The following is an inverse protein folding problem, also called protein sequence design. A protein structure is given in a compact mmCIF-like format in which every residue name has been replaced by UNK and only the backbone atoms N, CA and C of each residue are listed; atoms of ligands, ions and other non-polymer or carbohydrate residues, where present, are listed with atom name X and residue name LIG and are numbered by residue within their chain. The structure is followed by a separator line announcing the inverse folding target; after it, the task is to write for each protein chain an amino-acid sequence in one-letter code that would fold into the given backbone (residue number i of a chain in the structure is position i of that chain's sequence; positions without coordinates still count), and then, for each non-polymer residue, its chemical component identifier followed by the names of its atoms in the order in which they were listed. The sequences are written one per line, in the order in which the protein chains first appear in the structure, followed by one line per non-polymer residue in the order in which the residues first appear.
data_IF_326584435677
#
_entry.id   IF_326584435677
#
_cell.length_a   1.000
_cell.length_b   1.000
_cell.length_c   1.000
_cell.angle_alpha   90.00
_cell.angle_beta   90.00
_cell.angle_gamma   90.00
#
_symmetry.space_group_name_H-M   'P 1'
#
loop_
_entity.id
_entity.type
_entity.pdbx_description
1 polymer ?
#
# COMPACT_ATOMS: atom_id res chain seq x y z
N UNK A 1 -13.31 5.45 -6.02
CA UNK A 1 -13.05 5.36 -4.84
C UNK A 1 -12.79 6.51 -4.42
N UNK A 2 -13.14 6.84 -3.28
CA UNK A 2 -13.50 8.03 -2.64
C UNK A 2 -11.51 8.36 -2.24
N UNK A 3 -10.61 9.29 -2.86
CA UNK A 3 -9.77 9.69 -2.96
C UNK A 3 -9.27 11.11 -2.18
N UNK A 4 -8.67 11.55 -1.08
CA UNK A 4 -8.64 12.83 -1.10
C UNK A 4 -8.08 13.80 -2.44
N UNK A 5 -8.67 14.98 -2.34
CA UNK A 5 -8.57 16.02 -3.37
C UNK A 5 -7.44 15.85 -3.46
N UNK A 6 -6.59 16.17 -4.99
CA UNK A 6 -5.02 16.35 -5.62
C UNK A 6 -4.22 17.41 -5.68
N UNK A 7 -5.78 18.28 -5.64
CA UNK A 7 -5.30 19.76 -6.34
C UNK A 7 -5.01 20.72 -5.04
N UNK A 8 -4.97 20.34 -3.59
CA UNK A 8 -4.38 20.95 -2.64
C UNK A 8 -3.29 21.96 -2.39
N UNK A 9 -2.39 21.81 -3.14
CA UNK A 9 -1.35 22.64 -2.98
C UNK A 9 -1.21 23.19 -5.04
N UNK A 10 -2.21 23.15 -5.39
CA UNK A 10 -1.91 23.22 -7.03
C UNK A 10 -0.96 22.71 -7.79
N UNK A 11 -0.45 21.65 -7.15
CA UNK A 11 0.47 21.16 -8.17
C UNK A 11 0.16 20.00 -8.50
N UNK A 12 0.94 19.27 -9.78
CA UNK A 12 0.20 17.98 -10.50
C UNK A 12 0.69 17.28 -9.88
N UNK A 13 0.53 16.14 -9.76
CA UNK A 13 0.22 14.99 -8.64
C UNK A 13 1.29 14.44 -8.71
N UNK A 14 2.00 14.39 -10.05
CA UNK A 14 3.17 13.11 -10.69
C UNK A 14 4.54 14.46 -10.35
N UNK A 15 3.93 15.75 -10.17
CA UNK A 15 5.18 16.35 -9.39
C UNK A 15 5.24 16.18 -7.89
N UNK A 16 4.75 15.83 -7.46
CA UNK A 16 4.73 15.60 -6.12
C UNK A 16 6.09 14.55 -5.23
N UNK A 17 7.10 14.64 -6.39
CA UNK A 17 7.99 13.52 -5.92
C UNK A 17 9.41 14.21 -5.49
N UNK A 18 9.44 15.65 -5.30
CA UNK A 18 10.22 16.32 -4.36
C UNK A 18 10.12 16.30 -2.97
N UNK A 19 10.54 15.57 -1.38
CA UNK A 19 10.40 15.69 -0.46
C UNK A 19 9.55 17.36 0.28
N UNK A 20 10.35 18.09 -0.35
CA UNK A 20 9.28 19.13 0.47
C UNK A 20 8.23 19.40 0.01
N UNK A 21 7.89 19.22 -1.70
CA UNK A 21 6.46 19.00 -2.20
C UNK A 21 5.50 18.10 -1.52
N UNK A 22 6.06 16.62 -1.25
CA UNK A 22 5.26 16.31 -0.25
C UNK A 22 4.59 16.33 1.13
N UNK A 23 5.92 16.78 1.54
CA UNK A 23 5.73 17.31 3.28
C UNK A 23 4.18 18.55 3.14
N UNK A 24 4.74 19.51 2.20
CA UNK A 24 3.59 20.78 1.64
C UNK A 24 2.26 20.04 1.62
N UNK A 25 2.33 19.20 0.52
CA UNK A 25 1.14 18.49 0.29
C UNK A 25 0.40 17.97 1.55
N UNK A 26 1.23 16.73 2.18
CA UNK A 26 1.00 15.97 3.59
C UNK A 26 0.35 16.84 4.65
N UNK A 27 0.77 18.10 4.70
CA UNK A 27 0.56 19.45 5.79
C UNK A 27 -0.73 19.42 5.05
N UNK A 28 -1.06 20.41 4.17
CA UNK A 28 -2.49 20.75 3.52
C UNK A 28 -3.36 19.52 3.85
N UNK A 29 -2.99 18.26 3.42
CA UNK A 29 -3.72 17.23 3.45
C UNK A 29 -4.66 16.84 5.12
N UNK A 30 -3.29 17.27 5.91
CA UNK A 30 -3.85 16.40 7.01
C UNK A 30 -4.87 17.39 7.65
N UNK A 31 -5.06 18.85 7.48
CA UNK A 31 -5.82 19.98 7.97
C UNK A 31 -7.00 19.81 7.09
N UNK A 32 -6.88 19.49 6.20
CA UNK A 32 -8.31 19.51 5.08
C UNK A 32 -9.10 18.01 5.73
N UNK A 33 -8.41 17.32 6.12
CA UNK A 33 -8.97 15.87 6.43
C UNK A 33 -9.59 16.08 8.24
N UNK A 34 -8.69 16.96 8.81
CA UNK A 34 -9.57 17.36 10.18
C UNK A 34 -10.51 18.10 10.27
N UNK A 35 -10.35 19.32 9.23
CA UNK A 35 -11.79 20.46 8.84
C UNK A 35 -13.08 19.15 8.50
N UNK A 36 -12.79 18.43 7.43
CA UNK A 36 -13.64 17.31 6.96
C UNK A 36 -14.28 16.45 7.66
N UNK A 37 -13.51 16.04 8.83
CA UNK A 37 -14.05 15.34 9.66
C UNK A 37 -15.17 15.91 10.95
N UNK A 38 -14.55 17.12 11.09
CA UNK A 38 -15.27 17.72 12.14
C UNK A 38 -16.76 17.97 11.50
N UNK A 39 -16.68 18.79 9.86
CA UNK A 39 -18.20 18.82 9.39
C UNK A 39 -18.80 17.82 9.08
N UNK A 40 -18.13 16.46 8.56
CA UNK A 40 -18.88 15.55 8.74
C UNK A 40 -19.78 14.62 9.89
N UNK A 41 -18.99 15.21 11.22
CA UNK A 41 -19.67 15.02 12.25
C UNK A 41 -20.55 15.95 12.46
N UNK A 42 -20.72 17.11 12.02
CA UNK A 42 -21.96 18.44 12.63
C UNK A 42 -22.70 18.36 11.52
N UNK A 43 -22.56 17.31 10.19
CA UNK A 43 -23.64 16.79 8.94
C UNK A 43 -24.25 16.11 9.14
N UNK A 44 -23.76 14.93 9.25
CA UNK A 44 -24.43 13.32 9.22
C UNK A 44 -23.86 12.63 10.79
N UNK A 45 -23.08 12.83 11.53
CA UNK A 45 -22.73 12.51 13.04
C UNK A 45 -21.85 11.24 12.33
N UNK A 46 -21.04 10.96 11.83
CA UNK A 46 -20.14 10.01 11.29
C UNK A 46 -18.82 10.90 10.70
N UNK A 47 -18.40 9.73 10.91
CA UNK A 47 -16.83 10.17 10.33
C UNK A 47 -16.00 8.92 9.12
N UNK A 48 -17.08 8.46 8.31
CA UNK A 48 -16.76 7.68 7.61
C UNK A 48 -16.13 7.86 6.20
N UNK A 49 -16.04 8.71 5.44
CA UNK A 49 -15.64 9.44 4.57
C UNK A 49 -14.16 10.30 4.79
N UNK A 50 -14.24 10.68 5.77
CA UNK A 50 -12.33 10.91 6.71
C UNK A 50 -11.96 10.12 6.46
N UNK A 51 -12.46 9.09 7.43
CA UNK A 51 -11.65 8.00 7.92
C UNK A 51 -11.21 6.76 6.21
N UNK A 52 -12.17 6.98 5.91
CA UNK A 52 -11.63 6.08 4.09
C UNK A 52 -10.52 6.83 3.82
N UNK A 53 -10.70 8.64 2.97
CA UNK A 53 -9.65 8.92 3.08
C UNK A 53 -8.33 9.09 3.31
N UNK A 54 -8.34 8.91 4.55
CA UNK A 54 -7.17 8.82 5.38
C UNK A 54 -6.53 7.41 5.59
N UNK A 55 -7.34 6.49 5.57
CA UNK A 55 -6.77 4.84 5.00
C UNK A 55 -6.61 4.56 3.27
N UNK A 56 -6.97 5.73 2.32
CA UNK A 56 -6.70 5.86 1.18
C UNK A 56 -5.37 6.35 1.17
N UNK A 57 -4.82 7.28 1.79
CA UNK A 57 -3.87 8.21 1.28
C UNK A 57 -2.73 6.93 2.58
N UNK A 58 -2.71 6.61 3.56
CA UNK A 58 -1.72 5.68 4.08
C UNK A 58 -1.43 4.61 3.67
N UNK A 59 -2.54 3.77 2.98
CA UNK A 59 -2.09 2.44 1.97
C UNK A 59 -1.66 2.61 0.73
N UNK A 60 -1.01 3.91 0.44
CA UNK A 60 -0.76 4.36 -1.28
C UNK A 60 -2.16 4.45 -2.22
N UNK A 61 -3.09 3.67 -1.56
CA UNK A 61 -4.07 3.55 -2.61
C UNK A 61 -4.02 4.98 -3.44
N UNK A 62 -4.35 5.94 -2.91
CA UNK A 62 -4.66 7.73 -3.82
C UNK A 62 -3.50 7.47 -4.69
N UNK A 63 -2.30 6.76 -4.57
CA UNK A 63 -1.47 7.07 -5.85
C UNK A 63 -1.29 6.10 -6.50
N UNK A 64 -2.15 4.53 -6.60
CA UNK A 64 -2.85 4.04 -7.26
C UNK A 64 -3.89 4.26 -8.15
N UNK A 65 -4.92 4.52 -7.54
CA UNK A 65 -6.03 5.34 -8.50
C UNK A 65 -5.46 6.66 -8.87
N UNK A 66 -4.15 7.37 -8.84
CA UNK A 66 -3.69 8.47 -9.51
C UNK A 66 -2.98 8.19 -10.78
N UNK A 67 -2.06 7.11 -10.55
CA UNK A 67 -1.61 6.59 -11.80
C UNK A 67 -2.48 5.80 -12.71
N UNK A 68 -3.67 4.80 -12.46
CA UNK A 68 -4.55 4.37 -13.29
C UNK A 68 -5.55 5.36 -13.74
N UNK A 69 -5.50 6.59 -13.32
CA UNK A 69 -6.56 7.30 -14.09
C UNK A 69 -6.00 8.69 -14.79
N UNK A 70 -4.84 8.85 -14.86
CA UNK A 70 -4.16 9.96 -15.12
C UNK A 70 -2.47 9.44 -15.72
N UNK A 71 -2.53 8.25 -17.26
CA UNK A 71 -1.62 7.74 -17.79
C UNK A 71 -0.08 8.62 -18.07
N UNK A 72 -0.51 9.84 -18.29
CA UNK A 72 0.45 10.64 -18.59
C UNK A 72 1.87 11.13 -17.45
N UNK A 73 1.19 10.56 -16.25
CA UNK A 73 1.88 10.82 -14.72
C UNK A 73 2.13 9.58 -14.24
N UNK A 74 1.42 8.13 -14.55
CA UNK A 74 1.47 6.75 -14.53
C UNK A 74 3.24 6.47 -13.91
N UNK A 75 3.57 7.05 -14.83
CA UNK A 75 5.41 6.74 -14.90
C UNK A 75 6.11 7.21 -13.87
N UNK A 76 5.98 8.44 -13.79
CA UNK A 76 6.27 9.26 -12.17
C UNK A 76 5.90 9.08 -10.76
N UNK A 77 4.27 8.32 -11.46
CA UNK A 77 3.67 8.12 -9.78
C UNK A 77 4.18 7.16 -9.29
N UNK A 78 4.18 5.90 -10.17
CA UNK A 78 4.85 4.62 -9.78
C UNK A 78 5.98 4.52 -9.41
N UNK A 79 7.49 4.95 -10.41
CA UNK A 79 8.41 5.14 -9.20
C UNK A 79 8.80 6.18 -7.94
N UNK A 80 7.71 7.17 -8.42
CA UNK A 80 7.98 7.82 -7.45
C UNK A 80 7.34 7.74 -5.76
N UNK A 81 6.37 7.77 -6.21
CA UNK A 81 5.18 6.82 -4.83
C UNK A 81 5.49 5.59 -4.45
N UNK A 82 4.65 4.64 -5.62
CA UNK A 82 4.03 3.10 -5.31
C UNK A 82 5.58 2.50 -5.50
N UNK A 83 6.26 2.42 -6.10
CA UNK A 83 7.97 1.18 -6.32
C UNK A 83 8.54 1.67 -5.09
N UNK A 84 8.65 2.60 -4.01
CA UNK A 84 9.18 2.56 -3.07
C UNK A 84 8.68 2.41 -2.37
N UNK A 85 7.40 1.84 -1.56
CA UNK A 85 6.47 1.20 -0.59
C UNK A 85 6.76 -0.01 -1.06
N UNK A 86 7.09 -0.78 -2.06
CA UNK A 86 7.34 -1.95 -2.62
C UNK A 86 8.57 -2.74 -1.94
N UNK A 87 9.52 -1.53 -2.92
CA UNK A 87 10.65 -1.64 -2.39
C UNK A 87 11.59 -0.57 -3.08
N UNK A 88 12.46 -0.07 -2.00
CA UNK A 88 13.01 1.34 -2.34
C UNK A 88 14.54 0.91 -3.54
N UNK A 89 14.77 -0.06 -3.04
CA UNK A 89 16.21 -0.55 -3.72
C UNK A 89 15.75 -1.21 -5.11
N UNK A 90 14.91 -1.22 -6.11
CA UNK A 90 14.45 -1.80 -7.06
C UNK A 90 15.08 -1.12 -8.20
N UNK A 91 15.34 0.08 -8.21
CA UNK A 91 16.33 0.72 -9.22
C UNK A 91 17.73 0.06 -9.48
N UNK A 92 18.21 -0.18 -8.32
CA UNK A 92 19.64 -1.10 -8.02
C UNK A 92 19.96 -2.50 -8.67
N UNK A 93 19.03 -3.08 -8.81
CA UNK A 93 18.53 -4.66 -8.12
C UNK A 93 17.97 -5.26 -9.67
N UNK A 94 18.67 -6.88 -10.14
CA UNK A 94 18.02 -7.25 -11.23
C UNK A 94 16.67 -7.66 -11.24
N UNK A 95 16.35 -7.47 -12.30
CA UNK A 95 14.59 -7.17 -12.73
C UNK A 95 14.06 -8.82 -11.99
N UNK A 96 14.48 -9.75 -12.82
CA UNK A 96 13.65 -11.17 -12.80
C UNK A 96 14.03 -11.57 -11.62
N UNK A 97 15.11 -12.25 -10.73
CA UNK A 97 15.42 -12.63 -9.52
C UNK A 97 14.95 -12.00 -8.53
N UNK A 98 15.47 -10.79 -8.39
CA UNK A 98 15.62 -9.86 -7.08
C UNK A 98 14.82 -8.33 -6.96
N UNK A 99 13.58 -8.77 -7.82
CA UNK A 99 13.05 -7.53 -8.12
C UNK A 99 11.45 -8.09 -7.84
N UNK A 100 10.72 -8.60 -8.39
CA UNK A 100 9.53 -9.46 -8.91
C UNK A 100 8.92 -10.10 -7.73
N UNK A 101 9.80 -10.63 -6.46
CA UNK A 101 8.82 -11.30 -5.41
C UNK A 101 8.49 -9.90 -4.62
N UNK A 102 9.33 -8.85 -4.71
CA UNK A 102 8.69 -8.01 -3.49
C UNK A 102 7.61 -7.26 -3.96
N UNK A 103 6.67 -7.41 -5.26
CA UNK A 103 5.85 -7.10 -5.45
C UNK A 103 4.38 -8.31 -5.10
N UNK A 104 4.51 -8.98 -4.51
CA UNK A 104 4.12 -10.31 -3.88
C UNK A 104 3.00 -9.32 -2.68
N UNK A 105 3.85 -8.51 -2.42
CA UNK A 105 2.88 -7.87 -0.93
C UNK A 105 3.47 -6.44 -0.75
N UNK A 106 3.27 -5.72 -0.25
CA UNK A 106 4.15 -4.63 1.13
C UNK A 106 4.83 -5.30 1.73
N UNK A 107 4.66 -6.16 2.34
CA UNK A 107 5.70 -6.71 3.50
C UNK A 107 6.00 -8.06 3.15
N UNK A 108 6.64 -8.10 2.02
CA UNK A 108 6.74 -9.76 1.42
C UNK A 108 7.47 -10.47 2.56
N UNK A 109 8.41 -9.57 2.84
CA UNK A 109 9.40 -10.52 3.84
C UNK A 109 8.67 -11.01 5.02
N UNK A 110 7.23 -10.71 5.68
CA UNK A 110 6.62 -11.15 6.75
C UNK A 110 5.92 -12.53 6.14
N UNK A 111 5.14 -11.98 4.73
CA UNK A 111 4.74 -12.76 4.10
C UNK A 111 5.40 -14.49 3.74
N UNK A 112 6.79 -13.97 3.49
CA UNK A 112 7.23 -15.18 3.40
C UNK A 112 8.10 -15.74 4.32
N UNK A 113 7.98 -15.20 5.26
CA UNK A 113 8.34 -16.19 7.15
C UNK A 113 7.09 -16.60 7.49
N UNK A 114 5.34 -15.79 7.23
CA UNK A 114 4.50 -16.76 7.74
C UNK A 114 4.07 -17.79 7.15
N UNK A 115 4.49 -17.73 5.44
CA UNK A 115 4.52 -18.86 4.53
C UNK A 115 5.12 -20.12 5.16
N UNK A 116 6.24 -19.43 5.35
CA UNK A 116 7.07 -20.88 5.31
C UNK A 116 6.89 -21.60 6.39
N UNK A 117 6.43 -20.94 7.78
CA UNK A 117 6.27 -21.72 9.37
C UNK A 117 5.25 -22.44 9.02
N UNK A 118 3.92 -21.98 7.77
CA UNK A 118 2.91 -22.51 7.60
C UNK A 118 2.96 -23.75 6.79
N UNK A 119 4.18 -23.79 6.17
CA UNK A 119 4.44 -24.82 5.28
C UNK A 119 5.27 -25.83 5.84
N UNK A 120 5.89 -25.41 7.03
CA UNK A 120 6.56 -26.68 7.95
C UNK A 120 5.78 -27.34 8.53
N UNK A 121 4.74 -26.23 9.11
CA UNK A 121 3.58 -27.00 9.81
C UNK A 121 2.56 -27.70 9.36
N UNK A 122 2.27 -27.72 7.81
CA UNK A 122 1.48 -28.56 7.14
C UNK A 122 2.21 -29.95 6.91
N UNK A 123 3.64 -29.72 6.34
CA UNK A 123 4.38 -30.74 6.59
C UNK A 123 4.37 -31.71 7.80
N UNK A 124 4.87 -31.22 8.69
CA UNK A 124 4.83 -31.65 10.07
C UNK A 124 3.24 -32.88 10.09
N UNK A 125 2.30 -31.92 9.71
CA UNK A 125 0.75 -32.38 9.87
C UNK A 125 0.49 -33.71 8.84
N UNK A 126 1.06 -33.74 7.54
CA UNK A 126 1.08 -34.82 6.51
C UNK A 126 2.06 -35.97 7.06
N UNK A 127 3.16 -35.53 7.98
CA UNK A 127 3.66 -36.72 8.04
C UNK A 127 3.32 -37.47 9.25
N UNK A 128 2.71 -37.04 10.23
CA UNK A 128 1.57 -37.52 11.39
C UNK A 128 1.04 -38.25 11.23
N UNK A 129 -0.11 -37.90 9.86
CA UNK A 129 -1.10 -38.74 9.25
C UNK A 129 -0.98 -40.04 8.59
N UNK A 130 0.09 -40.24 7.89
CA UNK A 130 0.95 -41.08 7.07
C UNK A 130 1.25 -41.73 8.02
N UNK A 131 1.92 -42.04 8.79
CA UNK A 131 2.49 -42.54 9.74
C UNK A 131 1.20 -43.03 10.77
N UNK A 132 -0.01 -42.73 11.47
CA UNK A 132 -1.07 -42.32 11.98
C UNK A 132 -1.81 -43.96 11.17
N UNK A 133 -1.82 -43.81 9.58
CA UNK A 133 -2.61 -44.92 8.28
C UNK A 133 -1.75 -45.91 8.20
N UNK A 134 -0.61 -45.95 9.02
CA UNK A 134 0.60 -47.30 9.09
C UNK A 134 0.39 -48.11 9.96
N UNK A 135 -0.21 -47.34 11.04
CA UNK A 135 -0.16 -47.98 12.71
C UNK A 135 -1.46 -49.03 12.95
N UNK A 136 -2.39 -48.59 11.91
CA UNK A 136 -3.84 -49.36 11.69
C UNK A 136 -3.85 -50.40 10.91
N UNK A 137 -3.10 -50.94 10.07
CA UNK A 137 -2.94 -51.66 9.05
C UNK A 137 -2.06 -53.13 9.75
#
# INVERSE_FOLDING_TARGET
MQTPPYWLTSRAVDGLREPHHLEEYQKALEEYLRVYRDEEIKRNDSTRQADLQRRTWHSGSFWFFKAATIPKGMYNIFNGHIQPMFNEYHPEMSIFNDVFYWYWGLQVSDLIDRKLKEREKYVNELRKAHYADKDDD
#
